data_IF_973596720967
#
_entry.id   IF_973596720967
#
_cell.length_a   1.000
_cell.length_b   1.000
_cell.length_c   1.000
_cell.angle_alpha   90.00
_cell.angle_beta   90.00
_cell.angle_gamma   90.00
#
_symmetry.space_group_name_H-M   'P 1'
#
loop_
_entity.id
_entity.type
_entity.pdbx_description
1 polymer ?
#
# COMPACT_ATOMS: atom_id res chain seq x y z
N UNK A 1 -32.16 10.73 -8.85
CA UNK A 1 -31.44 10.00 -9.63
C UNK A 1 -30.29 10.42 -10.75
N UNK A 2 -30.41 11.62 -11.39
CA UNK A 2 -29.87 12.12 -12.63
C UNK A 2 -28.47 12.68 -11.97
N UNK A 3 -28.14 13.14 -10.59
CA UNK A 3 -26.98 14.06 -10.05
C UNK A 3 -26.50 12.96 -10.01
N UNK A 4 -26.73 11.62 -9.40
CA UNK A 4 -26.25 10.95 -8.72
C UNK A 4 -25.04 10.23 -9.70
N UNK A 5 -26.06 10.02 -11.21
CA UNK A 5 -25.34 8.97 -12.48
C UNK A 5 -24.31 10.02 -12.81
N UNK A 6 -24.45 11.25 -12.72
CA UNK A 6 -23.46 12.65 -13.10
C UNK A 6 -22.05 12.18 -12.21
N UNK A 7 -22.28 12.32 -11.05
CA UNK A 7 -21.50 11.65 -9.99
C UNK A 7 -20.38 10.45 -10.14
N UNK A 8 -21.26 9.34 -10.63
CA UNK A 8 -20.85 8.23 -10.82
C UNK A 8 -19.63 8.43 -12.05
N UNK A 9 -20.27 8.75 -13.20
CA UNK A 9 -19.63 9.05 -14.05
C UNK A 9 -18.27 9.88 -14.42
N UNK A 10 -18.32 11.04 -13.24
CA UNK A 10 -17.01 11.87 -12.98
C UNK A 10 -16.28 10.97 -12.29
N UNK A 11 -16.51 10.04 -11.18
CA UNK A 11 -15.83 9.58 -10.53
C UNK A 11 -14.88 8.22 -11.40
N UNK A 12 -15.67 7.67 -12.45
CA UNK A 12 -15.31 6.57 -13.05
C UNK A 12 -14.00 7.95 -14.14
N UNK A 13 -14.44 8.67 -14.59
CA UNK A 13 -13.14 9.08 -15.86
C UNK A 13 -12.34 9.62 -14.61
N UNK A 14 -12.36 10.40 -13.43
CA UNK A 14 -11.14 10.69 -12.28
C UNK A 14 -10.65 9.46 -11.82
N UNK A 15 -11.32 8.18 -11.50
CA UNK A 15 -10.17 6.59 -11.74
C UNK A 15 -9.53 6.43 -12.65
N UNK A 16 -10.33 6.33 -14.19
CA UNK A 16 -9.10 6.42 -15.50
C UNK A 16 -8.55 7.29 -15.74
N UNK A 17 -8.30 8.19 -15.15
CA UNK A 17 -7.30 9.92 -15.38
C UNK A 17 -6.08 9.50 -14.12
N UNK A 18 -6.40 8.01 -13.33
CA UNK A 18 -5.45 7.76 -12.25
C UNK A 18 -5.58 8.86 -11.06
N UNK A 19 -6.34 10.03 -10.91
CA UNK A 19 -6.75 10.78 -9.97
C UNK A 19 -7.51 10.28 -8.55
N UNK A 20 -6.78 9.56 -8.08
CA UNK A 20 -7.23 8.18 -6.92
C UNK A 20 -8.08 9.31 -6.01
N UNK A 21 -6.99 10.11 -5.48
CA UNK A 21 -8.00 10.96 -4.01
C UNK A 21 -9.47 11.89 -4.66
N UNK A 22 -9.77 12.14 -6.21
CA UNK A 22 -10.40 12.87 -6.18
C UNK A 22 -11.92 11.80 -6.97
N UNK A 23 -11.31 10.96 -6.76
CA UNK A 23 -12.52 9.59 -7.32
C UNK A 23 -12.79 9.18 -5.87
N UNK A 24 -12.20 8.92 -5.18
CA UNK A 24 -12.58 8.43 -3.69
C UNK A 24 -13.29 9.87 -2.88
N UNK A 25 -13.00 11.40 -3.24
CA UNK A 25 -14.29 11.87 -2.70
C UNK A 25 -15.68 12.30 -3.24
N UNK A 26 -15.55 11.65 -4.61
CA UNK A 26 -17.05 11.48 -5.23
C UNK A 26 -17.91 10.58 -4.92
N UNK A 27 -16.84 9.29 -4.90
CA UNK A 27 -17.75 8.14 -4.31
C UNK A 27 -18.24 8.42 -2.61
N UNK A 28 -17.51 9.37 -1.59
CA UNK A 28 -17.94 9.81 -0.21
C UNK A 28 -19.28 10.72 -0.50
N UNK A 29 -19.42 11.58 -1.81
CA UNK A 29 -20.79 12.18 -1.90
C UNK A 29 -21.69 11.60 -2.44
N UNK A 30 -21.23 10.56 -3.17
CA UNK A 30 -22.14 9.28 -3.69
C UNK A 30 -23.06 8.92 -2.55
N UNK A 31 -22.31 8.28 -1.59
CA UNK A 31 -22.54 7.53 -0.30
C UNK A 31 -23.50 8.28 0.60
N UNK A 32 -23.00 9.72 0.43
CA UNK A 32 -24.06 10.85 1.38
C UNK A 32 -25.30 11.80 0.78
N UNK A 33 -25.60 11.11 -0.16
CA UNK A 33 -26.68 11.62 -1.41
C UNK A 33 -27.69 10.33 -1.63
N UNK A 34 -26.94 9.08 -1.58
CA UNK A 34 -27.95 7.99 -2.05
C UNK A 34 -28.37 6.84 -1.35
N UNK A 35 -29.19 5.92 -1.20
CA UNK A 35 -29.95 5.17 -0.52
C UNK A 35 -29.38 3.35 -1.26
N UNK A 36 -29.84 2.88 -0.71
CA UNK A 36 -29.78 0.95 -0.95
C UNK A 36 -28.79 0.83 -1.58
N UNK A 37 -28.80 0.42 -3.04
CA UNK A 37 -27.91 -0.27 -3.88
C UNK A 37 -26.80 0.45 -4.66
N UNK A 38 -27.09 2.10 -4.49
CA UNK A 38 -26.16 2.96 -4.96
C UNK A 38 -25.22 3.79 -3.98
N UNK A 39 -25.35 3.39 -2.63
CA UNK A 39 -24.89 3.19 -1.11
C UNK A 39 -23.75 2.33 -1.30
N UNK A 40 -24.19 1.09 -1.72
CA UNK A 40 -23.34 -0.07 -1.46
C UNK A 40 -22.33 -0.23 -2.63
N UNK A 41 -22.88 0.06 -3.61
CA UNK A 41 -21.90 0.03 -5.00
C UNK A 41 -20.70 1.34 -4.64
N UNK A 42 -21.17 2.79 -3.94
CA UNK A 42 -19.93 3.76 -3.79
C UNK A 42 -19.21 3.51 -2.12
N UNK A 43 -19.81 1.91 -1.59
CA UNK A 43 -18.64 2.15 -0.35
C UNK A 43 -17.30 1.08 -0.91
N UNK A 44 -17.83 0.35 -1.63
CA UNK A 44 -17.06 -1.16 -2.08
C UNK A 44 -15.92 0.05 -3.34
N UNK A 45 -16.61 1.13 -4.19
CA UNK A 45 -15.85 1.42 -4.79
C UNK A 45 -14.94 2.32 -3.98
N UNK A 46 -15.04 3.24 -3.21
CA UNK A 46 -14.29 3.93 -2.32
C UNK A 46 -13.21 2.57 -1.80
N UNK A 47 -13.48 1.71 -1.39
CA UNK A 47 -12.74 1.20 -0.46
C UNK A 47 -11.78 0.35 -1.62
N UNK A 48 -12.04 -0.35 -2.83
CA UNK A 48 -11.26 -0.28 -3.72
C UNK A 48 -9.72 0.49 -4.46
N UNK A 49 -10.88 2.16 -4.39
CA UNK A 49 -9.40 3.00 -4.38
C UNK A 49 -8.55 2.92 -3.60
N UNK A 50 -9.01 3.38 -2.23
CA UNK A 50 -8.36 3.31 -0.95
C UNK A 50 -7.09 2.46 -0.94
N UNK A 51 -7.74 1.13 -1.52
CA UNK A 51 -6.60 0.19 -1.26
C UNK A 51 -5.96 0.44 -2.45
N UNK A 52 -5.90 0.56 -3.42
CA UNK A 52 -5.23 1.06 -4.33
C UNK A 52 -3.70 2.00 -3.93
N UNK A 53 -4.69 3.92 -3.50
CA UNK A 53 -4.22 4.24 -3.51
C UNK A 53 -2.91 4.15 -1.82
N UNK A 54 -3.11 3.10 -1.47
CA UNK A 54 -2.43 3.09 -0.21
C UNK A 54 -1.19 1.83 -0.60
N UNK A 55 -1.43 1.07 -1.69
CA UNK A 55 -0.33 0.68 -2.62
C UNK A 55 0.46 1.44 -2.82
N UNK A 56 0.11 2.15 -4.10
CA UNK A 56 1.12 3.15 -4.74
C UNK A 56 1.76 4.15 -3.86
N UNK A 57 1.04 4.45 -2.72
CA UNK A 57 2.08 5.51 -1.77
C UNK A 57 3.04 4.15 -1.01
N UNK A 58 2.82 2.75 -0.79
CA UNK A 58 4.08 2.05 0.13
C UNK A 58 5.19 2.42 -0.97
N UNK A 59 4.48 1.55 -2.32
CA UNK A 59 5.36 1.46 -3.47
C UNK A 59 6.62 2.72 -3.76
N UNK A 60 6.00 3.91 -3.63
CA UNK A 60 6.49 5.19 -3.91
C UNK A 60 7.53 4.85 -2.84
N UNK A 61 7.19 5.34 -1.55
CA UNK A 61 8.23 4.61 -0.08
C UNK A 61 9.22 3.86 -0.24
N UNK A 62 8.72 3.02 -1.06
CA UNK A 62 10.23 1.71 -1.43
C UNK A 62 10.83 2.00 -2.81
N UNK A 63 10.34 2.60 -3.89
CA UNK A 63 11.07 3.40 -4.40
C UNK A 63 12.25 4.63 -4.30
N UNK A 64 12.12 5.47 -3.32
CA UNK A 64 12.68 6.42 -2.31
C UNK A 64 13.60 5.31 -1.93
N UNK A 65 13.04 4.45 -0.95
CA UNK A 65 14.17 4.08 0.15
C UNK A 65 15.93 3.88 -0.11
N UNK A 66 17.09 4.06 -0.11
CA UNK A 66 18.29 4.37 -0.42
C UNK A 66 18.73 3.66 0.33
N UNK A 67 18.63 2.03 0.04
CA UNK A 67 19.43 0.37 0.33
C UNK A 67 21.20 0.75 0.84
N UNK A 68 21.68 1.56 -0.28
CA UNK A 68 23.00 1.62 0.09
C UNK A 68 23.68 2.73 1.30
N UNK A 69 22.68 3.79 1.70
CA UNK A 69 22.83 4.46 2.50
C UNK A 69 22.64 3.83 3.93
N UNK A 70 21.67 3.08 4.00
CA UNK A 70 21.20 2.02 5.48
C UNK A 70 21.68 0.76 5.96
N UNK A 71 22.45 -0.15 5.14
CA UNK A 71 23.08 -0.50 5.40
C UNK A 71 23.40 -1.18 6.78
N UNK A 72 23.83 -0.29 7.41
CA UNK A 72 23.80 -1.26 9.12
C UNK A 72 23.04 -0.49 9.78
N UNK A 73 21.98 -0.05 9.52
CA UNK A 73 20.95 0.18 10.55
C UNK A 73 19.79 -1.13 10.15
N UNK A 74 20.14 -1.74 8.37
CA UNK A 74 18.81 -2.61 8.07
C UNK A 74 19.61 -3.89 8.62
N UNK A 75 20.96 -4.24 9.16
CA UNK A 75 21.48 -5.23 9.25
C UNK A 75 21.07 -5.86 10.86
N UNK A 76 21.23 -4.30 11.57
CA UNK A 76 20.88 -4.36 12.88
C UNK A 76 19.07 -4.94 12.96
N UNK A 77 18.33 -4.32 11.76
CA UNK A 77 16.80 -4.54 12.20
C UNK A 77 16.86 -6.11 11.70
N UNK A 78 17.39 -6.33 10.67
CA UNK A 78 17.19 -7.81 10.32
C UNK A 78 18.05 -9.12 11.28
N UNK A 79 18.67 -8.21 12.26
CA UNK A 79 19.31 -9.62 12.97
C UNK A 79 18.45 -9.67 13.66
N UNK A 80 17.22 -8.44 14.22
CA UNK A 80 16.97 -8.37 15.20
C UNK A 80 15.45 -9.29 15.04
N UNK A 81 14.85 -9.36 13.42
CA UNK A 81 13.86 -9.76 13.10
C UNK A 81 14.23 -11.19 13.21
N UNK A 82 15.26 -11.66 12.76
CA UNK A 82 15.80 -13.08 12.85
C UNK A 82 15.79 -13.62 14.29
N UNK A 83 16.36 -13.03 15.13
CA UNK A 83 16.58 -13.58 16.78
C UNK A 83 14.95 -13.81 17.22
N UNK A 84 14.06 -12.79 17.06
CA UNK A 84 12.44 -13.13 16.65
C UNK A 84 11.88 -14.15 16.41
N UNK A 85 12.30 -14.90 15.36
CA UNK A 85 12.43 -15.85 14.57
C UNK A 85 10.93 -15.63 13.62
N UNK A 86 11.44 -14.57 12.81
CA UNK A 86 10.85 -14.30 11.33
C UNK A 86 11.82 -15.32 10.31
N UNK A 87 10.42 -14.77 9.33
CA UNK A 87 11.09 -15.97 8.19
C UNK A 87 11.68 -15.10 7.45
N UNK A 88 12.79 -15.91 6.58
CA UNK A 88 13.47 -14.41 5.61
C UNK A 88 12.75 -13.61 4.31
N UNK A 89 11.66 -14.16 4.38
CA UNK A 89 10.30 -14.11 3.40
C UNK A 89 9.36 -12.49 4.39
N UNK A 90 9.33 -13.07 5.41
CA UNK A 90 8.38 -11.87 6.11
C UNK A 90 9.07 -10.14 6.31
N UNK A 91 10.67 -11.36 6.52
CA UNK A 91 11.90 -9.67 6.70
C UNK A 91 11.94 -9.04 5.71
N UNK A 92 11.98 -9.59 4.46
CA UNK A 92 11.69 -8.79 3.33
C UNK A 92 10.90 -7.74 2.66
N UNK A 93 9.59 -8.36 3.81
CA UNK A 93 8.22 -7.52 3.19
C UNK A 93 8.27 -6.39 4.75
N UNK A 94 9.00 -5.92 5.30
CA UNK A 94 9.37 -5.34 6.52
C UNK A 94 10.32 -4.43 6.00
N UNK A 95 11.31 -4.85 5.69
CA UNK A 95 12.65 -4.06 5.47
C UNK A 95 13.23 -3.48 4.27
N UNK A 96 12.54 -3.95 2.95
CA UNK A 96 12.14 -4.07 1.75
C UNK A 96 13.51 -4.59 0.82
N UNK A 97 14.39 -5.17 1.60
CA UNK A 97 15.70 -5.69 1.30
C UNK A 97 15.89 -6.98 0.81
N UNK A 98 16.50 -6.88 -0.46
CA UNK A 98 16.64 -8.30 -0.84
C UNK A 98 16.94 -9.77 0.40
N UNK A 99 16.40 -10.72 -0.64
CA UNK A 99 16.68 -11.81 0.06
C UNK A 99 18.34 -12.12 0.25
N UNK A 100 18.76 -12.36 -0.46
CA UNK A 100 20.39 -12.61 -0.56
C UNK A 100 20.93 -11.59 0.72
N UNK A 101 21.00 -10.46 1.04
CA UNK A 101 21.10 -9.31 1.72
C UNK A 101 20.48 -10.14 3.55
N UNK A 102 19.57 -10.53 3.41
CA UNK A 102 18.88 -11.03 4.44
C UNK A 102 19.46 -12.63 5.31
N UNK A 103 19.52 -12.92 3.87
CA UNK A 103 20.58 -14.58 3.88
C UNK A 103 22.23 -14.43 4.88
N UNK A 104 22.55 -13.08 4.18
CA UNK A 104 23.89 -13.04 4.64
C UNK A 104 24.07 -12.33 5.69
N UNK A 105 23.08 -12.03 6.49
CA UNK A 105 22.92 -11.07 7.79
C UNK A 105 22.30 -12.59 8.79
N UNK A 106 21.48 -13.12 8.56
CA UNK A 106 21.77 -14.81 8.88
C UNK A 106 22.93 -15.53 9.01
N UNK A 107 23.44 -15.77 7.99
CA UNK A 107 25.09 -16.79 8.37
C UNK A 107 25.71 -15.84 9.24
N UNK A 108 26.06 -14.39 9.25
CA UNK A 108 26.67 -13.95 10.64
C UNK A 108 26.10 -14.13 11.57
N UNK A 109 24.85 -14.35 11.86
CA UNK A 109 24.32 -14.26 13.13
C UNK A 109 24.84 -15.91 13.80
N UNK A 110 24.69 -16.63 12.57
CA UNK A 110 25.23 -18.05 12.92
C UNK A 110 26.81 -18.70 13.21
N UNK A 111 27.61 -17.10 12.82
CA UNK A 111 28.91 -17.56 13.03
C UNK A 111 28.77 -16.81 14.34
N UNK A 112 28.21 -15.95 15.11
CA UNK A 112 28.58 -15.11 16.42
C UNK A 112 28.33 -15.84 17.40
#
# INVERSE_FOLDING_TARGET
MKKTLELMNKANELESMGLLRRAISVWREIQSISDGDMKSTAIMKQRKLTTLLSSRLKDAERNQYNCRKNINEDRETILQHLKNGKTPREIEMLTWRSTSFIYSCKKKLQES
#
